data_IF_118051363698
#
_entry.id   IF_118051363698
#
_cell.length_a   1.000
_cell.length_b   1.000
_cell.length_c   1.000
_cell.angle_alpha   90.00
_cell.angle_beta   90.00
_cell.angle_gamma   90.00
#
_symmetry.space_group_name_H-M   'P 1'
#
loop_
_entity.id
_entity.type
_entity.pdbx_description
1 polymer ?
#
# COMPACT_ATOMS: atom_id res chain seq x y z
N UNK A 1 4.13 -15.19 -0.11
CA UNK A 1 4.24 -14.24 -0.40
C UNK A 1 5.36 -14.02 -1.12
N UNK A 2 5.93 -13.15 -2.27
CA UNK A 2 7.52 -13.20 -2.80
C UNK A 2 8.74 -12.93 -1.72
N UNK A 3 9.54 -13.76 -1.28
CA UNK A 3 10.54 -13.17 -0.42
C UNK A 3 12.06 -12.86 -1.50
N UNK A 4 12.85 -12.19 -0.78
CA UNK A 4 13.88 -11.49 -1.88
C UNK A 4 15.00 -12.23 -1.39
N UNK A 5 15.73 -12.76 -2.27
CA UNK A 5 16.78 -13.70 -1.64
C UNK A 5 17.84 -12.66 -1.11
N UNK A 6 18.94 -12.97 -0.52
CA UNK A 6 20.14 -11.98 0.09
C UNK A 6 20.90 -11.74 -1.14
N UNK A 7 21.11 -12.35 -2.50
CA UNK A 7 21.91 -11.78 -3.54
C UNK A 7 21.28 -10.71 -3.84
N UNK A 8 19.46 -10.82 -3.86
CA UNK A 8 18.92 -8.99 -3.98
C UNK A 8 18.75 -8.12 -3.63
N UNK A 9 19.13 -8.64 -1.65
CA UNK A 9 19.37 -7.53 -0.80
C UNK A 9 21.09 -7.10 -1.19
N UNK A 10 21.61 -7.83 -1.41
CA UNK A 10 22.85 -7.49 -1.85
C UNK A 10 23.09 -6.37 -3.06
N UNK A 11 21.96 -6.42 -4.29
CA UNK A 11 21.76 -5.33 -4.82
C UNK A 11 21.18 -4.38 -4.71
N UNK A 12 20.31 -4.19 -3.54
CA UNK A 12 19.95 -3.01 -2.64
C UNK A 12 20.86 -2.44 -1.63
N UNK A 13 21.83 -3.30 -1.11
CA UNK A 13 22.51 -2.46 0.02
C UNK A 13 23.84 -1.61 -1.25
N UNK A 14 24.39 -2.26 -2.56
CA UNK A 14 25.20 -2.04 -3.02
C UNK A 14 25.14 -0.99 -3.97
N UNK A 15 23.71 -0.62 -4.00
CA UNK A 15 23.00 0.52 -4.56
C UNK A 15 22.91 0.47 -6.14
N UNK A 16 22.38 -0.75 -6.95
CA UNK A 16 22.52 -1.48 -7.96
C UNK A 16 21.44 -1.50 -8.85
N UNK A 17 20.36 -1.34 -7.77
CA UNK A 17 18.51 -1.73 -8.16
C UNK A 17 18.17 -0.07 -8.72
N UNK A 18 17.31 0.20 -9.95
CA UNK A 18 16.78 1.19 -10.23
C UNK A 18 16.20 1.87 -9.07
N UNK A 19 15.57 2.76 -9.12
CA UNK A 19 14.99 4.08 -8.10
C UNK A 19 13.58 3.15 -7.54
N UNK A 20 12.97 2.78 -9.21
CA UNK A 20 11.08 2.31 -8.78
C UNK A 20 10.95 1.07 -7.94
N UNK A 21 11.98 0.32 -8.30
CA UNK A 21 12.33 -1.15 -7.65
C UNK A 21 13.02 -1.19 -6.46
N UNK A 22 13.92 -0.37 -5.92
CA UNK A 22 14.01 -0.15 -4.74
C UNK A 22 13.32 0.72 -3.50
N UNK A 23 12.02 1.41 -4.18
CA UNK A 23 11.46 1.87 -3.06
C UNK A 23 10.43 0.66 -2.68
N UNK A 24 9.97 -0.26 -4.13
CA UNK A 24 9.43 -1.96 -3.57
C UNK A 24 9.85 -2.31 -2.63
N UNK A 25 11.12 -2.72 -2.45
CA UNK A 25 11.99 -2.84 -1.03
C UNK A 25 12.02 -2.81 -0.03
N UNK A 26 12.29 -1.42 -0.14
CA UNK A 26 11.82 -0.94 1.45
C UNK A 26 10.56 -1.02 1.40
N UNK A 27 9.57 -0.59 0.87
CA UNK A 27 8.23 -0.94 0.94
C UNK A 27 7.76 -2.51 1.67
N UNK A 28 8.65 -3.19 1.47
CA UNK A 28 8.50 -4.93 1.43
C UNK A 28 9.38 -4.81 3.00
N UNK A 29 10.39 -4.26 3.86
CA UNK A 29 10.60 -4.35 4.89
C UNK A 29 9.92 -4.11 6.13
N UNK A 30 8.60 -3.36 5.96
CA UNK A 30 8.28 -2.59 6.99
C UNK A 30 7.01 -3.65 7.20
N UNK A 31 6.96 -4.73 6.91
CA UNK A 31 5.48 -5.92 6.94
C UNK A 31 6.54 -7.47 6.72
N UNK A 32 7.28 -7.73 6.56
CA UNK A 32 8.30 -8.82 6.09
C UNK A 32 9.47 -9.27 7.17
N UNK A 33 9.37 -9.54 8.42
CA UNK A 33 10.64 -10.20 9.51
C UNK A 33 11.59 -10.94 8.27
N UNK A 34 10.86 -11.74 7.56
CA UNK A 34 12.41 -13.00 7.20
C UNK A 34 13.13 -11.64 5.92
N UNK A 35 12.53 -10.89 5.11
CA UNK A 35 13.45 -9.92 4.56
C UNK A 35 13.92 -9.13 5.30
N UNK A 36 13.49 -8.75 6.19
CA UNK A 36 14.62 -7.50 6.91
C UNK A 36 15.55 -8.66 7.57
N UNK A 37 15.44 -9.79 8.18
CA UNK A 37 16.84 -10.73 8.84
C UNK A 37 17.78 -10.54 7.13
N UNK A 38 17.56 -11.36 6.52
CA UNK A 38 18.42 -11.55 5.01
C UNK A 38 18.87 -9.86 4.79
N UNK A 39 18.15 -8.55 4.81
CA UNK A 39 18.83 -7.22 4.79
C UNK A 39 19.37 -6.71 5.46
N UNK A 40 19.35 -7.43 6.65
CA UNK A 40 20.52 -7.47 7.62
C UNK A 40 22.03 -8.04 7.88
N UNK A 41 21.69 -9.23 7.04
CA UNK A 41 22.65 -10.06 6.71
C UNK A 41 23.34 -9.56 5.70
N UNK A 42 23.01 -8.58 4.50
CA UNK A 42 23.32 -8.26 3.26
C UNK A 42 23.96 -6.76 3.66
N UNK A 43 23.43 -6.25 4.73
CA UNK A 43 24.71 -4.92 5.22
C UNK A 43 25.55 -5.25 5.73
N UNK A 44 25.70 -6.41 6.55
CA UNK A 44 26.63 -6.70 7.71
C UNK A 44 28.01 -7.55 6.76
N UNK A 45 27.50 -8.03 5.63
CA UNK A 45 28.57 -8.60 4.42
C UNK A 45 29.34 -7.27 3.80
N UNK A 46 28.71 -6.64 4.03
CA UNK A 46 29.15 -5.69 3.00
C UNK A 46 30.18 -4.06 3.91
N UNK A 47 29.85 -4.62 5.77
CA UNK A 47 30.80 -3.92 6.11
C UNK A 47 32.49 -3.34 6.36
N UNK A 48 32.83 -4.55 5.79
CA UNK A 48 34.37 -4.73 5.54
C UNK A 48 34.35 -3.60 4.30
N UNK A 49 33.56 -3.13 2.98
CA UNK A 49 33.89 -2.90 2.05
C UNK A 49 33.79 -1.31 2.11
N UNK A 50 33.09 -0.62 3.30
CA UNK A 50 32.82 0.80 3.79
C UNK A 50 34.49 1.21 4.32
N UNK A 51 34.67 2.63 4.22
CA UNK A 51 35.51 3.19 4.25
C UNK A 51 35.66 3.70 5.91
N UNK A 52 37.19 3.54 6.52
CA UNK A 52 36.89 3.67 7.45
C UNK A 52 37.29 5.51 7.62
N UNK A 53 36.49 5.96 8.77
CA UNK A 53 36.02 7.58 8.88
C UNK A 53 37.07 7.28 10.53
N UNK A 54 38.56 7.48 9.93
CA UNK A 54 39.40 7.37 11.04
C UNK A 54 39.28 9.19 12.22
N UNK A 55 38.54 10.06 11.47
CA UNK A 55 38.54 10.96 12.69
C UNK A 55 37.09 12.31 11.92
N UNK A 56 36.01 11.50 12.72
CA UNK A 56 34.68 12.01 12.52
C UNK A 56 34.39 13.45 12.40
N UNK A 57 35.25 14.23 13.00
CA UNK A 57 34.93 15.89 13.05
C UNK A 57 35.88 16.60 12.42
N UNK A 58 36.80 15.81 11.69
CA UNK A 58 37.26 16.41 10.44
C UNK A 58 36.85 16.08 9.10
N UNK A 59 36.31 14.66 9.19
CA UNK A 59 35.38 14.13 7.98
C UNK A 59 34.13 15.03 8.05
N UNK A 60 33.58 15.76 8.85
CA UNK A 60 32.42 16.72 9.22
C UNK A 60 32.76 17.92 8.68
N UNK A 61 33.68 18.87 9.00
CA UNK A 61 33.85 19.78 8.68
C UNK A 61 34.36 20.14 6.67
N UNK A 62 35.55 18.97 6.59
CA UNK A 62 34.89 18.75 5.13
C UNK A 62 33.97 18.76 4.96
N UNK A 63 33.22 17.89 4.69
CA UNK A 63 31.64 17.69 3.89
C UNK A 63 31.31 19.37 4.25
N UNK A 64 31.11 19.77 5.14
CA UNK A 64 29.78 21.20 5.58
C UNK A 64 31.30 21.98 4.64
N UNK A 65 32.12 21.78 4.55
CA UNK A 65 32.90 22.97 3.37
C UNK A 65 32.82 22.80 2.13
N UNK A 66 32.90 21.57 1.98
CA UNK A 66 32.35 21.37 0.42
C UNK A 66 30.89 21.58 -0.23
N UNK A 67 29.91 21.19 0.96
CA UNK A 67 28.66 22.10 0.71
C UNK A 67 28.41 23.66 0.90
N UNK A 68 29.28 24.13 1.61
CA UNK A 68 28.86 25.56 1.53
C UNK A 68 29.64 25.81 -0.09
N UNK A 69 30.11 25.28 -0.45
CA UNK A 69 31.07 25.94 -1.87
C UNK A 69 30.23 25.42 -3.26
N UNK A 70 29.59 24.29 -3.11
CA UNK A 70 28.84 23.68 -4.15
C UNK A 70 27.34 24.92 -3.89
N UNK A 71 27.06 25.11 -2.72
CA UNK A 71 26.01 26.38 -2.53
C UNK A 71 26.38 27.36 -3.48
N UNK A 72 27.42 28.57 -2.89
CA UNK A 72 28.52 29.71 -3.86
C UNK A 72 28.46 29.11 -5.12
N UNK A 73 28.99 28.17 -5.52
CA UNK A 73 28.84 27.59 -7.39
C UNK A 73 26.90 28.19 -7.95
N UNK A 74 26.49 27.35 -7.21
CA UNK A 74 24.63 27.42 -7.85
C UNK A 74 24.59 29.11 -7.51
N UNK A 75 25.22 29.52 -6.52
CA UNK A 75 24.60 30.78 -6.69
C UNK A 75 25.63 31.97 -7.51
N UNK A 76 26.25 31.63 -7.89
CA UNK A 76 27.46 32.19 -8.73
C UNK A 76 27.07 32.03 -10.42
N UNK A 77 26.41 31.05 -11.04
CA UNK A 77 25.92 30.73 -12.69
C UNK A 77 24.95 31.99 -12.98
N UNK A 78 25.75 32.66 -13.86
CA UNK A 78 24.57 33.58 -14.57
C UNK A 78 23.32 32.80 -14.95
N UNK A 79 22.56 33.31 -14.84
CA UNK A 79 21.08 32.74 -15.53
C UNK A 79 21.15 33.56 -16.71
N UNK A 80 22.20 32.92 -17.22
CA UNK A 80 21.70 33.13 -18.87
C UNK A 80 20.43 31.99 -19.52
N UNK A 81 19.88 31.73 -19.25
CA UNK A 81 18.68 30.91 -19.93
C UNK A 81 17.43 31.17 -19.58
N UNK A 82 16.52 32.15 -19.76
CA UNK A 82 15.21 32.02 -19.90
C UNK A 82 14.29 30.46 -19.93
N UNK A 83 14.35 29.62 -19.27
CA UNK A 83 13.14 28.79 -19.16
C UNK A 83 12.23 29.20 -19.41
N UNK A 84 11.15 28.94 -20.69
CA UNK A 84 9.60 29.39 -20.61
C UNK A 84 9.08 27.88 -19.93
N UNK A 85 8.21 28.90 -18.51
CA UNK A 85 7.56 27.94 -17.72
C UNK A 85 6.32 27.37 -19.06
N UNK A 86 6.37 26.17 -19.00
CA UNK A 86 5.29 25.24 -19.60
C UNK A 86 4.05 25.01 -18.82
N UNK A 87 3.05 25.94 -19.65
CA UNK A 87 1.96 26.60 -19.12
C UNK A 87 1.18 25.10 -18.49
N UNK A 88 1.01 23.56 -18.73
CA UNK A 88 0.74 22.45 -18.22
C UNK A 88 1.66 22.09 -16.91
N UNK A 89 2.77 22.79 -16.59
CA UNK A 89 3.22 22.44 -15.03
C UNK A 89 2.05 23.72 -14.03
N UNK A 90 0.99 24.26 -14.55
CA UNK A 90 0.25 24.96 -13.37
C UNK A 90 -0.53 24.80 -12.65
N UNK A 91 -0.42 24.23 -11.21
CA UNK A 91 -1.36 23.76 -10.34
C UNK A 91 -2.99 24.17 -10.48
N UNK A 92 -3.30 24.84 -11.42
CA UNK A 92 -4.31 25.66 -12.03
C UNK A 92 -4.96 24.45 -12.87
N UNK A 93 -4.15 23.97 -13.53
CA UNK A 93 -4.72 22.90 -14.55
C UNK A 93 -5.13 21.72 -14.22
N UNK A 94 -4.06 20.87 -13.09
CA UNK A 94 -5.04 19.72 -12.08
C UNK A 94 -6.08 19.94 -11.41
N UNK A 95 -6.13 21.10 -10.81
CA UNK A 95 -7.68 21.98 -10.43
C UNK A 95 -9.04 21.58 -10.61
N UNK A 96 -8.60 21.95 -12.30
CA UNK A 96 -9.42 22.50 -13.38
C UNK A 96 -10.11 21.22 -13.85
N UNK A 97 -9.83 20.38 -13.66
CA UNK A 97 -9.67 18.47 -14.18
C UNK A 97 -10.80 18.27 -12.71
N UNK A 98 -10.08 18.72 -11.48
CA UNK A 98 -10.85 17.77 -10.38
C UNK A 98 -11.85 18.76 -10.21
N UNK A 99 -12.42 19.89 -11.12
CA UNK A 99 -13.35 20.84 -10.02
C UNK A 99 -14.23 20.52 -11.68
N UNK A 100 -13.92 19.95 -12.67
CA UNK A 100 -14.71 19.72 -13.66
C UNK A 100 -15.38 18.37 -13.45
N UNK A 101 -14.66 17.09 -12.78
CA UNK A 101 -14.83 16.01 -12.77
C UNK A 101 -16.20 15.78 -11.52
N UNK A 102 -16.11 16.92 -10.62
CA UNK A 102 -16.90 17.30 -9.71
C UNK A 102 -18.17 17.71 -9.58
N UNK A 103 -18.35 18.77 -10.91
CA UNK A 103 -19.27 19.02 -11.51
C UNK A 103 -20.00 18.21 -12.47
N UNK A 104 -19.63 17.42 -13.22
CA UNK A 104 -19.94 16.59 -13.96
C UNK A 104 -20.70 15.19 -13.25
N UNK A 105 -19.71 14.85 -11.39
CA UNK A 105 -20.40 13.75 -10.91
C UNK A 105 -21.55 14.39 -10.16
N UNK A 106 -21.55 15.94 -9.71
CA UNK A 106 -23.35 16.19 -9.25
C UNK A 106 -24.84 17.04 -10.21
N UNK A 107 -23.57 17.10 -11.60
CA UNK A 107 -24.57 17.22 -12.61
C UNK A 107 -25.46 16.02 -12.82
N UNK A 108 -24.77 14.94 -13.14
CA UNK A 108 -25.28 13.22 -13.95
C UNK A 108 -26.00 12.64 -12.51
N UNK A 109 -25.57 13.08 -11.65
CA UNK A 109 -26.39 12.32 -10.45
C UNK A 109 -25.73 11.17 -10.01
N UNK A 110 -24.36 10.74 -10.45
CA UNK A 110 -23.70 9.51 -9.87
C UNK A 110 -24.28 8.92 -8.65
N UNK A 111 -24.24 10.09 -7.50
CA UNK A 111 -24.08 10.19 -5.80
C UNK A 111 -25.35 9.10 -5.66
N UNK A 112 -26.18 10.44 -6.47
CA UNK A 112 -27.53 9.84 -6.32
C UNK A 112 -27.90 7.73 -6.29
N UNK A 113 -27.04 7.53 -7.31
CA UNK A 113 -27.34 5.57 -7.65
C UNK A 113 -26.48 5.21 -6.17
N UNK A 114 -25.41 5.76 -5.74
CA UNK A 114 -24.70 5.22 -4.54
C UNK A 114 -25.78 5.27 -3.50
N UNK A 115 -26.22 6.21 -3.30
CA UNK A 115 -27.33 6.77 -1.99
C UNK A 115 -28.36 5.44 -2.11
N UNK A 116 -28.70 5.27 -3.20
CA UNK A 116 -29.79 4.32 -3.33
C UNK A 116 -29.27 2.82 -2.93
N UNK A 117 -28.20 2.35 -3.25
CA UNK A 117 -27.65 1.32 -2.86
C UNK A 117 -27.47 0.71 -1.22
N UNK A 118 -26.86 2.12 -0.96
CA UNK A 118 -26.99 2.12 0.80
C UNK A 118 -28.29 2.06 1.19
N UNK A 119 -28.81 2.84 0.98
CA UNK A 119 -30.69 2.60 1.62
C UNK A 119 -30.84 1.71 1.27
N UNK A 120 -30.76 0.63 0.62
CA UNK A 120 -31.08 -0.89 -0.02
C UNK A 120 -30.45 -1.64 0.97
N UNK A 121 -28.93 -1.65 1.27
CA UNK A 121 -28.62 -1.73 2.70
C UNK A 121 -28.87 -1.71 3.60
N UNK A 122 -29.63 -0.23 4.26
CA UNK A 122 -30.08 -0.05 5.54
C UNK A 122 -31.46 -0.60 5.79
N UNK A 123 -32.50 -0.24 4.88
CA UNK A 123 -33.87 -1.31 4.67
C UNK A 123 -34.02 -2.48 4.49
N UNK A 124 -33.48 -3.22 5.60
CA UNK A 124 -34.04 -4.70 5.30
C UNK A 124 -35.85 -4.41 5.40
N UNK A 125 -36.36 -4.18 3.91
CA UNK A 125 -37.97 -4.37 4.37
C UNK A 125 -37.48 -5.85 4.58
N UNK A 126 -38.61 -6.00 5.96
CA UNK A 126 -39.12 -7.89 6.29
C UNK A 126 -39.47 -8.86 5.18
N UNK A 127 -38.26 -9.05 4.06
CA UNK A 127 -38.78 -10.49 3.78
C UNK A 127 -37.78 -11.49 4.62
N UNK A 128 -38.36 -11.89 5.34
CA UNK A 128 -37.12 -13.05 6.40
C UNK A 128 -37.44 -14.37 4.68
N UNK A 129 -36.13 -14.42 4.31
CA UNK A 129 -35.74 -15.41 3.49
C UNK A 129 -35.07 -16.32 4.56
N UNK A 130 -35.78 -17.23 4.76
CA UNK A 130 -35.60 -18.25 5.59
C UNK A 130 -33.83 -18.53 5.70
N UNK A 131 -33.54 -18.22 7.01
CA UNK A 131 -32.31 -18.51 7.44
C UNK A 131 -31.73 -19.85 6.89
N UNK A 132 -30.43 -20.36 6.27
CA UNK A 132 -30.45 -21.59 5.50
C UNK A 132 -29.93 -22.67 7.11
N UNK A 133 -29.96 -22.01 7.97
CA UNK A 133 -30.06 -22.81 9.65
C UNK A 133 -31.52 -22.87 9.61
N UNK A 134 -32.61 -22.45 9.87
CA UNK A 134 -33.96 -23.25 10.12
C UNK A 134 -34.48 -24.07 9.37
N UNK A 135 -34.28 -24.53 7.66
CA UNK A 135 -34.60 -25.23 7.08
C UNK A 135 -33.42 -26.76 7.63
N UNK A 136 -32.43 -26.45 7.86
CA UNK A 136 -31.71 -27.69 8.21
C UNK A 136 -32.27 -28.08 9.86
N UNK A 137 -32.32 -26.64 10.92
CA UNK A 137 -32.94 -27.33 12.28
C UNK A 137 -34.50 -27.65 11.74
N UNK A 138 -35.58 -27.82 11.25
CA UNK A 138 -36.78 -28.47 10.97
C UNK A 138 -36.49 -29.32 9.86
N UNK A 139 -35.62 -30.37 9.05
CA UNK A 139 -35.43 -31.32 8.73
C UNK A 139 -34.33 -32.52 9.75
N UNK A 140 -33.44 -31.39 11.00
CA UNK A 140 -33.12 -32.34 11.74
C UNK A 140 -34.26 -32.48 13.14
N UNK A 141 -35.07 -32.14 13.13
CA UNK A 141 -36.24 -32.19 13.94
C UNK A 141 -37.52 -33.30 13.70
N UNK A 142 -37.50 -33.44 11.74
CA UNK A 142 -38.48 -33.99 11.22
C UNK A 142 -37.81 -35.41 11.24
N UNK A 143 -36.48 -36.05 11.02
CA UNK A 143 -35.64 -36.96 11.31
C UNK A 143 -35.55 -37.50 12.81
N UNK A 144 -35.66 -36.49 13.53
CA UNK A 144 -35.73 -36.75 14.67
C UNK A 144 -36.99 -37.95 15.47
N UNK A 145 -37.80 -37.28 15.01
CA UNK A 145 -39.79 -37.75 15.29
C UNK A 145 -39.79 -39.49 14.37
N UNK A 146 -38.49 -38.94 13.10
CA UNK A 146 -39.02 -40.51 12.07
C UNK A 146 -38.52 -41.63 12.96
N UNK A 147 -37.19 -41.78 13.85
CA UNK A 147 -36.73 -42.43 14.81
C UNK A 147 -37.56 -42.78 16.19
N UNK A 148 -38.12 -41.73 16.23
CA UNK A 148 -38.89 -42.22 17.41
C UNK A 148 -40.09 -43.16 17.16
N UNK A 149 -40.74 -42.60 16.19
CA UNK A 149 -42.31 -43.34 15.76
C UNK A 149 -42.15 -44.60 15.06
N UNK A 150 -40.55 -44.98 14.30
CA UNK A 150 -39.71 -46.32 14.09
C UNK A 150 -39.90 -47.24 15.47
N UNK A 151 -39.07 -46.43 16.45
CA UNK A 151 -39.00 -47.37 17.50
C UNK A 151 -39.96 -47.60 18.13
N UNK A 152 -41.24 -46.86 18.33
CA UNK A 152 -42.66 -47.15 19.02
C UNK A 152 -43.52 -48.27 18.40
N UNK A 153 -43.00 -48.41 16.81
CA UNK A 153 -43.79 -49.41 15.94
C UNK A 153 -43.29 -50.75 16.39
N UNK A 154 -41.62 -50.91 16.25
CA UNK A 154 -40.95 -52.31 16.42
C UNK A 154 -40.87 -52.62 17.92
N UNK A 155 -42.01 -51.65 18.98
CA UNK A 155 -41.71 -52.37 20.29
C UNK A 155 -43.34 -53.31 20.82
N UNK A 156 -43.54 -53.67 19.53
CA UNK A 156 -45.15 -54.13 19.41
C UNK A 156 -45.32 -55.43 19.18
#
# INVERSE_FOLDING_TARGET
MMHYSEQEWMKYVKNELDKDVREDYENHLYSCDQCLESYLMAVEAEEDELPIISNGADFTDLVMAQIADVKMEIAQKPQTGQKKKSIYQSAFFHYSIAAAVTILLMTTGVFQSITQYAENVQNPNLQEEPSMTQGLVDKTFAWMDSLEMKNKEAGR
#
